data_IF_366964209025
#
_entry.id   IF_366964209025
#
_cell.length_a   1.000
_cell.length_b   1.000
_cell.length_c   1.000
_cell.angle_alpha   90.00
_cell.angle_beta   90.00
_cell.angle_gamma   90.00
#
_symmetry.space_group_name_H-M   'P 1'
#
loop_
_entity.id
_entity.type
_entity.pdbx_description
1 polymer ?
#
# COMPACT_ATOMS: atom_id res chain seq x y z
N UNK A 1 -3.18 3.33 -0.25
CA UNK A 1 -2.09 4.16 -0.94
C UNK A 1 -1.41 5.38 -0.65
N UNK A 2 -0.31 5.88 -1.29
CA UNK A 2 0.25 7.22 -1.30
C UNK A 2 0.37 7.77 -2.66
N UNK A 3 -0.37 9.01 -2.33
CA UNK A 3 -0.50 9.50 -4.14
C UNK A 3 0.04 10.80 -3.51
N UNK A 4 1.00 11.31 -3.61
CA UNK A 4 1.72 12.52 -3.24
C UNK A 4 2.06 13.40 -4.30
N UNK A 5 1.64 13.33 -5.85
CA UNK A 5 1.08 13.95 -6.91
C UNK A 5 0.33 14.96 -6.27
N UNK A 6 -0.64 14.86 -5.80
CA UNK A 6 -1.31 15.78 -5.52
C UNK A 6 -0.63 16.91 -4.40
N UNK A 7 -0.07 16.61 -3.60
CA UNK A 7 0.67 17.86 -2.57
C UNK A 7 1.86 18.24 -3.77
N UNK A 8 2.47 17.57 -4.80
CA UNK A 8 3.69 17.96 -5.90
C UNK A 8 2.91 18.56 -7.21
N UNK A 9 1.54 18.98 -6.73
CA UNK A 9 0.88 19.31 -7.95
C UNK A 9 0.49 18.91 -9.25
N UNK A 10 1.53 17.83 -9.42
CA UNK A 10 0.95 16.78 -10.39
C UNK A 10 0.26 16.72 -11.17
N UNK A 11 -1.34 16.52 -10.22
CA UNK A 11 -2.48 15.93 -10.89
C UNK A 11 -3.17 16.17 -9.72
N UNK A 12 -4.73 16.87 -10.05
CA UNK A 12 -5.69 17.69 -9.26
C UNK A 12 -6.44 15.95 -8.54
N UNK A 13 -7.20 16.48 -7.36
CA UNK A 13 -8.04 15.02 -6.63
C UNK A 13 -9.47 14.44 -7.90
N UNK A 14 -9.66 15.70 -8.69
CA UNK A 14 -10.73 15.24 -9.47
C UNK A 14 -9.93 13.63 -10.42
N UNK A 15 -8.62 14.44 -11.14
CA UNK A 15 -8.08 13.24 -11.76
C UNK A 15 -8.03 12.07 -11.15
N UNK A 16 -7.22 11.78 -9.69
CA UNK A 16 -7.52 10.90 -8.85
C UNK A 16 -8.54 10.11 -8.98
N UNK A 17 -9.46 10.84 -8.96
CA UNK A 17 -10.89 10.18 -8.42
C UNK A 17 -11.30 9.17 -9.63
N UNK A 18 -11.26 10.19 -10.71
CA UNK A 18 -11.48 9.50 -12.29
C UNK A 18 -10.84 8.35 -12.36
N UNK A 19 -9.23 8.30 -12.20
CA UNK A 19 -8.28 7.06 -12.40
C UNK A 19 -9.04 6.01 -11.58
N UNK A 20 -9.55 6.20 -10.10
CA UNK A 20 -10.11 5.33 -9.71
C UNK A 20 -11.11 4.84 -9.43
N UNK A 21 -11.92 5.71 -10.43
CA UNK A 21 -13.71 4.92 -10.73
C UNK A 21 -13.13 4.27 -11.80
N UNK A 22 -12.39 4.55 -12.44
CA UNK A 22 -11.73 3.71 -13.78
C UNK A 22 -10.93 2.38 -13.25
N UNK A 23 -10.07 2.35 -12.62
CA UNK A 23 -9.90 1.03 -11.97
C UNK A 23 -10.76 0.01 -11.12
N UNK A 24 -11.80 0.27 -10.54
CA UNK A 24 -13.11 -0.10 -10.23
C UNK A 24 -13.97 -0.55 -11.00
N UNK A 25 -14.24 0.19 -12.27
CA UNK A 25 -14.64 -0.45 -13.18
C UNK A 25 -14.04 -1.38 -13.89
N UNK A 26 -13.17 -1.78 -14.20
CA UNK A 26 -12.40 -2.87 -14.73
C UNK A 26 -12.19 -3.77 -13.81
N UNK A 27 -11.81 -3.89 -12.80
CA UNK A 27 -12.32 -4.75 -11.78
C UNK A 27 -13.75 -5.00 -11.65
N UNK A 28 -14.54 -4.58 -11.30
CA UNK A 28 -15.81 -5.10 -12.05
C UNK A 28 -16.12 -5.74 -12.87
N UNK A 29 -15.77 -5.52 -14.17
CA UNK A 29 -15.99 -5.95 -15.04
C UNK A 29 -15.62 -7.83 -15.53
N UNK A 30 -15.12 -7.82 -14.79
CA UNK A 30 -13.87 -8.86 -14.29
C UNK A 30 -14.62 -9.62 -13.06
N UNK A 31 -15.60 -9.29 -12.33
CA UNK A 31 -16.59 -9.72 -11.03
C UNK A 31 -15.05 -9.51 -9.84
N UNK A 32 -13.88 -8.98 -9.90
CA UNK A 32 -13.63 -8.00 -8.55
C UNK A 32 -13.75 -7.27 -8.04
N UNK A 33 -14.11 -6.95 -6.97
CA UNK A 33 -14.43 -5.80 -5.87
C UNK A 33 -13.32 -5.52 -5.22
N UNK A 34 -13.55 -4.59 -4.34
CA UNK A 34 -12.49 -3.77 -3.43
C UNK A 34 -13.60 -3.34 -2.21
N UNK A 35 -13.19 -3.75 -0.78
CA UNK A 35 -13.96 -3.27 0.00
C UNK A 35 -14.43 -2.10 0.59
N UNK A 36 -12.79 -1.53 0.30
CA UNK A 36 -12.35 0.08 0.67
C UNK A 36 -11.49 0.14 -0.44
N UNK A 37 -11.14 1.98 -0.12
CA UNK A 37 -9.89 2.66 -1.00
C UNK A 37 -9.61 3.61 0.09
N UNK A 38 -8.34 3.43 0.63
CA UNK A 38 -7.52 4.26 1.68
C UNK A 38 -6.20 5.09 0.67
N UNK A 39 -6.28 6.33 1.09
CA UNK A 39 -5.66 7.25 0.13
C UNK A 39 -4.86 7.98 0.92
N UNK A 40 -4.07 8.37 1.17
CA UNK A 40 -2.91 9.58 1.54
C UNK A 40 -2.69 10.36 0.16
N UNK A 41 -3.01 11.90 0.46
CA UNK A 41 -2.59 12.50 -0.46
C UNK A 41 -1.76 13.99 -0.16
N UNK A 42 -0.88 13.66 1.17
CA UNK A 42 -0.09 14.51 1.73
C UNK A 42 1.27 14.37 1.54
N UNK A 43 2.05 14.96 1.56
CA UNK A 43 3.54 15.11 1.69
C UNK A 43 4.24 15.86 2.89
N UNK A 44 5.21 15.57 3.52
CA UNK A 44 5.72 16.18 4.71
C UNK A 44 6.02 17.43 4.58
N UNK A 45 7.04 17.80 3.32
CA UNK A 45 7.69 19.18 2.79
C UNK A 45 7.77 19.35 1.97
N UNK A 46 6.86 18.86 1.02
CA UNK A 46 6.71 19.45 -0.64
C UNK A 46 5.25 19.56 -0.72
N UNK A 47 4.91 20.99 -1.42
CA UNK A 47 3.31 21.37 -2.01
C UNK A 47 2.93 22.52 -0.62
N UNK A 48 1.73 21.92 -1.21
CA UNK A 48 0.98 23.69 0.14
C UNK A 48 -0.35 23.25 0.65
N UNK A 49 -0.27 23.81 1.94
CA UNK A 49 -1.44 22.76 2.63
C UNK A 49 -2.54 23.16 1.96
N UNK A 50 -3.43 22.26 2.41
CA UNK A 50 -3.72 21.53 3.34
C UNK A 50 -2.64 19.89 2.57
N UNK A 51 -2.07 20.22 1.95
CA UNK A 51 -1.23 18.47 1.15
C UNK A 51 0.03 18.39 2.23
N UNK A 52 1.12 19.95 1.88
CA UNK A 52 1.78 19.95 2.77
C UNK A 52 1.49 19.61 4.30
N UNK A 53 1.99 18.61 4.73
CA UNK A 53 1.63 17.96 6.06
C UNK A 53 2.13 16.87 6.54
N UNK A 54 2.79 16.95 7.84
CA UNK A 54 2.88 15.74 8.54
C UNK A 54 1.82 15.00 8.89
N UNK A 55 1.46 13.40 8.69
CA UNK A 55 0.40 13.02 8.73
C UNK A 55 0.72 11.21 9.26
N UNK A 56 -0.34 10.39 9.37
CA UNK A 56 -0.05 8.75 10.18
C UNK A 56 -0.42 8.27 9.19
N UNK A 57 -1.11 8.55 7.79
CA UNK A 57 -1.74 7.99 6.90
C UNK A 57 -0.65 7.89 5.46
N UNK A 58 0.45 8.58 5.92
CA UNK A 58 1.26 8.12 4.89
C UNK A 58 2.81 6.85 5.26
N UNK A 59 2.48 6.00 4.26
CA UNK A 59 3.25 4.70 4.46
C UNK A 59 4.55 5.38 4.87
N UNK A 60 5.59 4.94 5.87
CA UNK A 60 5.61 3.69 6.54
C UNK A 60 4.82 4.07 8.00
N UNK A 61 4.08 5.18 7.59
CA UNK A 61 3.06 5.11 8.99
C UNK A 61 1.87 4.26 8.80
N UNK A 62 1.04 3.77 9.77
CA UNK A 62 0.13 2.51 9.70
C UNK A 62 -1.45 2.97 9.33
N UNK A 63 -1.49 4.66 9.59
CA UNK A 63 -2.99 5.13 9.52
C UNK A 63 -3.96 4.59 8.61
N UNK A 64 -3.63 4.59 7.84
CA UNK A 64 -4.56 4.11 6.32
C UNK A 64 -4.91 2.33 6.51
N UNK A 65 -4.01 1.92 7.54
CA UNK A 65 -4.26 0.10 7.47
C UNK A 65 -5.50 -0.19 9.52
N UNK A 66 -4.77 1.47 10.01
CA UNK A 66 -6.11 1.25 11.20
C UNK A 66 -6.89 1.78 10.65
N UNK A 67 -7.13 2.80 9.75
CA UNK A 67 -8.37 2.97 9.49
C UNK A 67 -9.35 2.22 8.58
N UNK A 68 -8.70 1.36 8.25
CA UNK A 68 -9.16 0.11 6.97
C UNK A 68 -9.72 -0.80 8.34
N UNK A 69 -8.88 -1.35 9.08
CA UNK A 69 -9.55 -1.99 10.09
C UNK A 69 -10.11 -1.52 11.31
N UNK A 70 -10.47 -0.41 10.92
CA UNK A 70 -12.07 0.17 12.11
C UNK A 70 -12.99 0.49 11.27
N UNK A 71 -13.16 0.29 9.77
CA UNK A 71 -14.10 0.34 8.86
C UNK A 71 -14.68 -1.20 8.54
N UNK A 72 -13.65 -1.90 8.27
CA UNK A 72 -14.13 -3.08 7.94
C UNK A 72 -13.78 -4.41 8.95
N UNK A 73 -13.61 -4.18 9.97
CA UNK A 73 -13.59 -4.71 11.42
C UNK A 73 -12.42 -5.96 10.90
N UNK A 74 -11.32 -5.53 10.32
CA UNK A 74 -10.04 -6.55 10.11
C UNK A 74 -9.30 -7.02 11.37
N UNK A 75 -9.09 -8.11 11.69
CA UNK A 75 -8.05 -8.81 12.25
C UNK A 75 -6.46 -8.29 11.23
N UNK A 76 -5.56 -7.37 11.53
CA UNK A 76 -3.91 -6.88 11.41
C UNK A 76 -3.38 -7.77 11.32
N UNK A 77 -3.50 -8.52 12.25
CA UNK A 77 -2.40 -9.62 12.38
C UNK A 77 -2.52 -11.08 11.74
N UNK A 78 -3.89 -11.31 11.26
CA UNK A 78 -4.05 -11.89 10.34
C UNK A 78 -4.47 -11.97 9.23
N UNK A 79 -3.65 -10.43 8.81
CA UNK A 79 -3.94 -9.81 7.74
C UNK A 79 -2.72 -10.20 6.55
N UNK A 80 -2.22 -9.83 5.87
CA UNK A 80 -1.18 -9.56 4.68
C UNK A 80 -1.26 -8.01 4.11
N UNK A 81 -0.14 -7.24 3.49
CA UNK A 81 -0.07 -5.86 3.17
C UNK A 81 1.16 -6.42 2.16
N UNK A 82 0.53 -6.43 0.84
CA UNK A 82 1.58 -6.83 -0.07
C UNK A 82 1.30 -5.01 -1.38
N UNK A 83 3.25 -5.04 -1.48
CA UNK A 83 3.62 -3.89 -1.80
C UNK A 83 4.86 -3.79 -2.32
N UNK A 84 5.16 -3.13 -3.72
CA UNK A 84 6.39 -2.83 -4.27
C UNK A 84 7.37 -1.61 -3.49
N UNK A 85 6.59 -1.21 -2.75
CA UNK A 85 7.80 -0.62 -2.00
C UNK A 85 8.12 -1.01 -0.19
N UNK A 86 9.52 -0.80 0.22
CA UNK A 86 9.98 -1.69 1.37
C UNK A 86 8.86 -0.68 2.41
N UNK A 87 8.11 0.82 2.07
CA UNK A 87 7.44 1.85 3.05
C UNK A 87 5.73 0.79 3.46
N UNK A 88 5.36 -0.13 1.93
CA UNK A 88 4.09 -0.95 2.67
C UNK A 88 4.59 -1.90 3.26
N UNK A 89 5.67 -2.64 3.15
CA UNK A 89 6.50 -3.95 4.34
C UNK A 89 6.21 -3.08 6.01
N UNK A 90 6.87 -1.82 5.63
CA UNK A 90 7.22 -1.51 7.38
C UNK A 90 5.52 -1.19 8.00
N UNK A 91 4.83 -0.57 7.52
CA UNK A 91 3.54 -0.44 7.41
C UNK A 91 2.69 -1.60 7.86
N UNK A 92 2.91 -2.45 7.66
CA UNK A 92 2.80 -3.90 7.19
C UNK A 92 3.25 -4.47 8.54
N UNK A 93 4.38 -4.51 9.34
CA UNK A 93 4.53 -4.94 10.93
C UNK A 93 4.70 -3.84 11.67
N UNK A 94 4.13 -2.48 11.45
CA UNK A 94 3.99 -1.46 12.34
C UNK A 94 2.69 -2.20 12.59
N UNK A 95 1.63 -2.68 12.18
CA UNK A 95 0.51 -3.55 12.92
C UNK A 95 0.15 -4.92 13.76
N UNK A 96 1.45 -5.19 13.18
CA UNK A 96 1.24 -6.79 13.34
C UNK A 96 0.75 -7.45 11.90
N UNK A 97 0.86 -6.97 10.90
CA UNK A 97 0.35 -7.57 9.90
C UNK A 97 1.98 -8.40 8.88
N UNK A 98 1.77 -9.32 8.42
CA UNK A 98 2.53 -9.81 6.87
C UNK A 98 2.90 -8.99 5.94
N UNK A 99 3.93 -8.75 5.95
CA UNK A 99 4.74 -7.87 4.74
C UNK A 99 5.08 -8.43 3.91
N UNK A 100 4.61 -8.57 2.53
CA UNK A 100 4.91 -8.82 1.15
C UNK A 100 5.97 -7.64 0.09
N UNK A 101 7.13 -7.99 -0.32
CA UNK A 101 7.52 -7.36 -1.44
C UNK A 101 7.35 -8.15 -2.83
N UNK A 102 6.43 -7.20 -3.70
CA UNK A 102 6.52 -8.11 -5.16
C UNK A 102 7.35 -7.60 -5.97
N UNK A 103 7.95 -7.90 -6.92
CA UNK A 103 9.21 -7.50 -7.42
C UNK A 103 9.05 -6.65 -8.76
N UNK A 104 7.55 -6.61 -9.12
CA UNK A 104 6.65 -5.68 -10.27
C UNK A 104 6.60 -4.15 -9.40
N UNK A 105 6.62 -3.07 -10.47
CA UNK A 105 6.59 -2.06 -10.38
C UNK A 105 7.88 -1.43 -9.73
N UNK A 106 8.64 -0.76 -8.67
CA UNK A 106 9.31 -0.19 -8.22
C UNK A 106 10.26 -1.35 -7.43
N UNK A 107 9.76 -2.58 -7.01
CA UNK A 107 9.90 -3.41 -5.95
C UNK A 107 11.42 -4.35 -6.30
N UNK A 108 11.50 -4.28 -8.03
CA UNK A 108 13.07 -5.08 -8.19
C UNK A 108 14.22 -4.07 -7.64
N UNK A 109 13.81 -3.05 -8.28
CA UNK A 109 14.82 -1.84 -7.99
C UNK A 109 15.03 -1.61 -6.42
N UNK A 110 13.91 -1.71 -5.13
CA UNK A 110 13.91 -1.72 -4.25
C UNK A 110 15.10 -2.82 -3.55
N UNK A 111 14.50 -4.29 -4.20
CA UNK A 111 15.20 -5.45 -3.65
C UNK A 111 16.99 -4.89 -4.26
N UNK A 112 17.39 -4.73 -5.67
CA UNK A 112 18.74 -4.88 -6.22
C UNK A 112 19.67 -3.78 -5.34
N UNK A 113 18.92 -2.45 -5.17
CA UNK A 113 19.77 -1.22 -4.76
C UNK A 113 19.64 -1.03 -3.35
N UNK A 114 18.58 -1.13 -3.43
CA UNK A 114 18.35 -0.48 -1.39
C UNK A 114 17.77 -1.32 -0.48
N UNK A 115 17.91 -2.97 -0.41
CA UNK A 115 17.66 -3.90 0.49
C UNK A 115 19.06 -3.44 1.24
N UNK A 116 20.08 -3.16 1.22
CA UNK A 116 21.15 -3.06 2.02
C UNK A 116 20.66 -1.87 2.92
N UNK A 117 19.73 -1.31 3.39
CA UNK A 117 19.26 0.20 3.94
C UNK A 117 18.11 -0.41 4.41
N UNK A 118 17.11 -1.18 4.56
CA UNK A 118 16.27 -1.92 5.05
C UNK A 118 16.61 -1.74 6.35
N UNK A 119 15.49 -1.19 7.23
CA UNK A 119 15.92 -1.97 8.70
C UNK A 119 14.97 -2.96 9.32
N UNK A 120 13.52 -3.49 8.10
CA UNK A 120 12.98 -4.70 8.32
C UNK A 120 13.01 -5.24 6.94
N UNK A 121 12.57 -6.78 6.77
CA UNK A 121 12.90 -7.43 5.69
C UNK A 121 11.11 -7.70 5.63
N UNK A 122 10.97 -8.10 4.18
CA UNK A 122 9.69 -8.73 3.91
C UNK A 122 9.49 -10.20 4.54
N UNK A 123 8.67 -10.53 4.67
CA UNK A 123 8.20 -12.15 4.97
C UNK A 123 7.92 -12.84 4.08
N UNK A 124 7.98 -12.49 2.73
CA UNK A 124 7.81 -12.72 1.90
C UNK A 124 8.34 -11.90 0.29
N UNK A 125 9.15 -12.32 -0.54
CA UNK A 125 9.51 -11.60 -1.80
C UNK A 125 8.75 -12.18 -2.93
N UNK A 126 8.02 -11.93 -3.44
CA UNK A 126 7.24 -12.35 -4.52
C UNK A 126 7.31 -12.04 -5.93
N UNK A 127 7.41 -12.30 -7.22
CA UNK A 127 7.93 -11.90 -8.62
C UNK A 127 6.57 -11.18 -8.63
N UNK A 128 5.38 -11.42 -8.27
CA UNK A 128 4.24 -10.62 -9.08
C UNK A 128 3.07 -10.85 -7.89
N UNK A 129 2.05 -9.92 -8.14
CA UNK A 129 1.15 -9.96 -7.31
C UNK A 129 0.55 -11.24 -7.01
N UNK A 130 0.35 -12.60 -7.75
CA UNK A 130 -0.18 -13.84 -8.47
C UNK A 130 0.58 -14.56 -6.84
N UNK A 131 1.90 -14.65 -7.26
CA UNK A 131 2.75 -15.21 -6.23
C UNK A 131 2.70 -14.95 -4.82
N UNK A 132 2.65 -13.67 -4.68
CA UNK A 132 2.32 -12.89 -3.31
C UNK A 132 0.82 -13.76 -2.79
N UNK A 133 -0.17 -13.90 -3.24
CA UNK A 133 -1.83 -14.26 -3.00
C UNK A 133 -1.37 -15.92 -2.64
N UNK A 134 -0.44 -16.33 -3.62
CA UNK A 134 -0.37 -18.01 -3.49
C UNK A 134 0.28 -18.09 -2.06
N UNK A 135 1.32 -17.48 -1.52
CA UNK A 135 1.90 -17.52 -0.68
C UNK A 135 0.75 -17.76 0.28
N UNK A 136 0.42 -16.02 0.57
CA UNK A 136 -0.39 -15.83 1.90
C UNK A 136 -1.97 -16.48 2.13
N UNK A 137 -2.12 -17.84 0.95
CA UNK A 137 -3.24 -18.45 1.31
C UNK A 137 -2.58 -19.56 1.78
N UNK A 138 -1.62 -19.99 1.25
CA UNK A 138 -0.12 -21.05 1.67
C UNK A 138 -0.10 -20.97 3.25
N UNK A 139 -0.55 -19.75 4.37
CA UNK A 139 -0.29 -19.59 5.08
C UNK A 139 -1.55 -19.67 6.31
N UNK A 140 -2.75 -19.83 5.90
CA UNK A 140 -3.97 -19.57 6.32
C UNK A 140 -4.24 -21.13 6.75
N UNK A 141 -3.84 -22.67 6.06
CA UNK A 141 -3.56 -23.78 6.14
C UNK A 141 -3.07 -24.38 7.38
N UNK A 142 -2.33 -23.29 8.27
CA UNK A 142 -1.46 -24.06 9.00
C UNK A 142 -1.58 -22.76 10.34
#
# INVERSE_FOLDING_TARGET
TNQSGIAKGYFSEEILGAVNAEMLRQLAALGAHLDGLYICTHHPEEGEPPYRAACDCRKPRPGLLLRAASDLGLDLRASVVIGDKISDVEAAHAVGAGGVLVLTGYGRGEWEHRRQHWRLKPDHIAEDLLDAVEWALARRGR
#
